data_IF_736799189958
#
_entry.id   IF_736799189958
#
_cell.length_a   1.000
_cell.length_b   1.000
_cell.length_c   1.000
_cell.angle_alpha   90.00
_cell.angle_beta   90.00
_cell.angle_gamma   90.00
#
_symmetry.space_group_name_H-M   'P 1'
#
loop_
_entity.id
_entity.type
_entity.pdbx_description
1 polymer ?
#
# COMPACT_ATOMS: atom_id res chain seq x y z
N UNK A 1 35.92 -37.99 24.06
CA UNK A 1 35.40 -36.35 24.76
C UNK A 1 37.09 -35.63 25.28
N UNK A 2 37.44 -34.09 25.08
CA UNK A 2 36.62 -33.32 24.40
C UNK A 2 37.77 -32.19 23.27
N UNK A 3 37.52 -32.56 22.35
CA UNK A 3 37.50 -31.32 21.53
C UNK A 3 38.72 -29.83 21.59
N UNK A 4 39.70 -29.54 21.36
CA UNK A 4 39.78 -28.66 19.46
C UNK A 4 40.37 -27.41 20.46
N UNK A 5 41.69 -26.66 20.56
CA UNK A 5 41.85 -25.50 20.13
C UNK A 5 40.93 -24.72 19.31
N UNK A 6 40.31 -23.60 19.71
CA UNK A 6 40.61 -22.43 18.82
C UNK A 6 39.92 -20.89 19.02
N UNK A 7 40.80 -19.93 20.10
CA UNK A 7 40.47 -18.75 19.84
C UNK A 7 41.82 -18.04 20.47
N UNK A 8 42.73 -17.44 19.07
CA UNK A 8 43.47 -16.70 18.57
C UNK A 8 42.90 -15.49 17.60
N UNK A 9 42.71 -14.27 18.36
CA UNK A 9 42.52 -13.09 17.63
C UNK A 9 42.40 -12.58 16.21
N UNK A 10 41.34 -11.82 15.93
CA UNK A 10 42.01 -10.68 14.75
C UNK A 10 41.08 -9.58 15.07
N UNK A 11 41.36 -7.99 15.49
CA UNK A 11 40.34 -6.94 15.32
C UNK A 11 39.63 -6.69 14.27
N UNK A 12 39.08 -5.60 13.89
CA UNK A 12 38.22 -5.05 12.89
C UNK A 12 37.28 -5.67 12.30
N UNK A 13 36.48 -5.17 12.75
CA UNK A 13 34.99 -4.74 12.03
C UNK A 13 33.94 -3.96 13.23
N UNK A 14 34.16 -3.02 12.95
CA UNK A 14 33.15 -1.99 13.99
C UNK A 14 31.81 -2.42 12.91
N UNK A 15 30.88 -3.14 13.29
CA UNK A 15 29.58 -3.48 13.03
C UNK A 15 28.93 -1.92 12.49
N UNK A 16 29.14 -1.15 11.74
CA UNK A 16 28.79 -0.28 11.47
C UNK A 16 26.71 -0.60 11.36
N UNK A 17 26.41 -0.36 12.25
CA UNK A 17 25.17 -0.37 12.62
C UNK A 17 24.25 0.70 11.80
N UNK A 18 24.65 0.73 10.57
CA UNK A 18 23.58 2.01 10.07
C UNK A 18 22.22 2.11 10.28
N UNK A 19 21.91 2.72 11.56
CA UNK A 19 21.03 2.88 12.28
C UNK A 19 20.03 3.63 11.23
N UNK A 20 19.74 2.79 10.08
CA UNK A 20 18.30 3.66 8.84
C UNK A 20 17.79 4.76 9.66
N UNK A 21 17.94 6.17 9.21
CA UNK A 21 16.68 7.00 10.67
C UNK A 21 15.69 6.08 10.26
N UNK A 22 14.95 5.82 11.10
CA UNK A 22 13.23 5.89 10.91
C UNK A 22 13.07 7.38 10.64
N UNK A 23 12.74 7.02 9.14
CA UNK A 23 11.91 8.18 8.30
C UNK A 23 10.64 8.38 9.47
N UNK A 24 10.14 9.24 9.97
CA UNK A 24 9.37 9.56 10.45
C UNK A 24 8.36 10.77 9.47
N UNK A 25 8.79 10.33 8.02
CA UNK A 25 7.72 10.45 7.06
C UNK A 25 6.21 10.28 6.98
N UNK A 26 5.90 11.15 8.23
CA UNK A 26 4.11 11.66 7.55
C UNK A 26 4.07 11.36 6.15
N UNK A 27 3.31 10.33 5.61
CA UNK A 27 2.70 10.58 4.36
C UNK A 27 2.36 11.72 3.81
N UNK A 28 2.66 12.21 2.91
CA UNK A 28 2.23 13.33 2.71
C UNK A 28 0.83 13.07 1.75
N UNK A 29 0.19 14.09 1.89
CA UNK A 29 -1.51 14.15 1.26
C UNK A 29 -1.12 14.46 -0.40
N UNK A 30 -1.48 13.56 -0.97
CA UNK A 30 -1.68 13.78 -2.56
C UNK A 30 -2.87 14.66 -2.57
N UNK A 31 -2.91 16.08 -2.79
CA UNK A 31 -4.06 16.67 -3.54
C UNK A 31 -4.41 16.81 -5.06
N UNK A 32 -3.59 16.15 -5.91
CA UNK A 32 -3.88 15.89 -6.95
C UNK A 32 -4.82 14.45 -6.98
N UNK A 33 -4.77 14.06 -5.93
CA UNK A 33 -6.05 12.67 -5.93
C UNK A 33 -7.37 13.26 -5.28
N UNK A 34 -7.57 13.84 -4.75
CA UNK A 34 -8.72 14.56 -3.85
C UNK A 34 -10.09 14.90 -5.61
N UNK A 35 -9.61 15.33 -6.83
CA UNK A 35 -10.29 15.73 -7.32
C UNK A 35 -11.24 14.59 -8.67
N UNK A 36 -10.50 13.19 -8.11
CA UNK A 36 -10.68 11.71 -9.07
C UNK A 36 -11.39 11.01 -7.86
N UNK A 37 -11.70 11.68 -6.57
CA UNK A 37 -12.88 10.49 -5.50
C UNK A 37 -13.73 10.26 -6.48
N UNK A 38 -14.64 9.45 -6.23
CA UNK A 38 -15.92 8.98 -6.61
C UNK A 38 -16.48 7.83 -5.39
N UNK A 39 -17.48 8.50 -4.82
CA UNK A 39 -18.24 7.14 -4.04
C UNK A 39 -18.99 6.13 -4.70
N UNK A 40 -18.61 5.04 -4.86
CA UNK A 40 -19.30 4.10 -5.00
C UNK A 40 -20.16 3.18 -4.64
N UNK A 41 -20.52 2.52 -5.11
CA UNK A 41 -21.64 0.99 -4.19
C UNK A 41 -20.87 0.10 -4.08
N UNK A 42 -19.93 -0.59 -5.05
CA UNK A 42 -19.07 -1.33 -4.48
C UNK A 42 -17.35 -1.17 -5.58
N UNK A 43 -16.61 -1.90 -4.97
CA UNK A 43 -15.64 -1.97 -5.97
C UNK A 43 -15.13 -3.13 -6.62
N UNK A 44 -14.22 -3.32 -7.22
CA UNK A 44 -13.79 -4.54 -8.42
C UNK A 44 -14.16 -5.64 -7.82
N UNK A 45 -14.52 -6.92 -8.41
CA UNK A 45 -14.51 -8.47 -7.44
C UNK A 45 -13.12 -9.15 -7.87
N UNK A 46 -12.68 -8.54 -9.24
CA UNK A 46 -11.96 -9.33 -9.67
C UNK A 46 -11.10 -8.98 -10.88
N UNK A 47 -9.95 -9.50 -11.10
CA UNK A 47 -9.22 -8.84 -12.32
C UNK A 47 -9.97 -8.00 -13.46
N UNK A 48 -10.88 -8.99 -13.79
CA UNK A 48 -11.31 -8.19 -15.23
C UNK A 48 -12.36 -6.64 -14.95
N UNK A 49 -12.99 -6.80 -14.31
CA UNK A 49 -13.41 -5.65 -13.44
C UNK A 49 -13.18 -4.79 -12.96
N UNK A 50 -11.67 -4.93 -12.16
CA UNK A 50 -10.73 -4.20 -12.22
C UNK A 50 -10.28 -3.01 -13.31
N UNK A 51 -9.78 -3.81 -14.46
CA UNK A 51 -9.11 -3.31 -15.48
C UNK A 51 -10.15 -2.35 -16.18
N UNK A 52 -11.76 -3.17 -16.23
CA UNK A 52 -12.25 -2.19 -16.94
C UNK A 52 -12.24 -0.93 -15.99
N UNK A 53 -12.57 -1.27 -14.78
CA UNK A 53 -13.09 0.53 -14.12
C UNK A 53 -10.84 0.64 -13.73
N UNK A 54 -10.67 0.39 -13.71
CA UNK A 54 -8.85 1.14 -14.14
C UNK A 54 -9.09 2.17 -15.62
N UNK A 55 -9.31 1.73 -16.64
CA UNK A 55 -9.16 1.75 -17.78
C UNK A 55 -9.93 2.97 -17.62
N UNK A 56 -11.37 3.23 -17.38
CA UNK A 56 -12.53 4.19 -17.18
C UNK A 56 -11.45 5.38 -16.58
N UNK A 57 -11.14 5.17 -15.64
CA UNK A 57 -11.00 5.85 -14.55
C UNK A 57 -9.09 7.30 -15.07
N UNK A 58 -8.85 6.25 -15.90
CA UNK A 58 -7.33 6.76 -16.46
C UNK A 58 -6.59 7.42 -15.90
N UNK A 59 -6.11 7.32 -14.67
CA UNK A 59 -5.46 7.81 -13.85
C UNK A 59 -3.96 8.27 -14.06
N UNK A 60 -3.65 7.44 -15.20
CA UNK A 60 -2.40 7.79 -16.52
C UNK A 60 -2.43 9.25 -17.38
N UNK A 61 -3.23 9.89 -17.06
CA UNK A 61 -3.89 10.93 -17.46
C UNK A 61 -3.78 12.24 -16.61
N UNK A 62 -3.53 12.28 -15.57
CA UNK A 62 -3.23 12.74 -14.27
C UNK A 62 -1.93 13.52 -14.45
N UNK A 63 -2.06 14.82 -14.38
CA UNK A 63 -0.53 15.32 -13.94
C UNK A 63 -0.82 15.96 -12.43
N UNK A 64 0.13 14.69 -11.86
CA UNK A 64 0.74 15.06 -10.77
C UNK A 64 1.80 15.04 -10.16
N UNK A 65 2.58 15.32 -8.99
CA UNK A 65 3.81 15.21 -8.62
C UNK A 65 4.31 14.59 -7.14
N UNK A 66 3.27 13.98 -6.74
CA UNK A 66 2.83 13.01 -5.18
C UNK A 66 4.17 11.75 -5.58
N UNK A 67 4.04 11.59 -6.65
CA UNK A 67 4.93 10.75 -7.08
C UNK A 67 4.95 10.42 -8.68
N UNK A 68 6.47 9.16 -8.91
CA UNK A 68 5.97 9.10 -10.16
C UNK A 68 5.19 8.46 -10.90
N UNK A 69 4.97 8.52 -11.90
CA UNK A 69 3.30 8.63 -12.87
C UNK A 69 2.92 7.24 -12.63
N UNK A 70 4.07 5.99 -13.16
CA UNK A 70 3.44 4.72 -13.42
C UNK A 70 3.23 4.28 -11.78
N UNK A 71 3.31 4.83 -10.72
CA UNK A 71 2.62 4.76 -9.13
C UNK A 71 1.70 5.10 -8.97
N UNK A 72 1.24 5.94 -9.85
CA UNK A 72 0.25 6.55 -9.79
C UNK A 72 -1.46 6.22 -10.63
N UNK A 73 -1.75 5.35 -9.63
CA UNK A 73 -2.74 4.35 -10.08
C UNK A 73 -3.94 4.37 -9.57
N UNK A 74 -4.84 3.31 -10.05
CA UNK A 74 -6.51 3.57 -9.91
C UNK A 74 -6.43 2.45 -8.58
N UNK A 75 -7.25 3.15 -7.36
CA UNK A 75 -7.63 2.46 -6.29
C UNK A 75 -9.07 2.36 -6.39
N UNK A 76 -9.81 1.33 -5.91
CA UNK A 76 -10.88 1.33 -4.90
C UNK A 76 -10.50 0.88 -3.41
N UNK A 77 -11.27 1.61 -2.59
CA UNK A 77 -10.48 0.92 -1.34
C UNK A 77 -12.15 1.11 -0.47
N UNK A 78 -12.38 0.40 0.99
CA UNK A 78 -13.84 1.56 1.71
C UNK A 78 -13.00 2.17 2.13
N UNK A 79 -13.58 3.48 2.75
CA UNK A 79 -13.61 4.50 3.90
C UNK A 79 -12.81 3.47 5.17
N UNK A 80 -12.34 4.92 5.72
CA UNK A 80 -11.74 4.26 7.23
C UNK A 80 -13.19 3.31 8.14
N UNK A 81 -14.24 3.89 7.75
CA UNK A 81 -15.47 3.35 8.45
C UNK A 81 -15.68 2.32 8.45
N UNK A 82 -15.31 1.47 6.79
CA UNK A 82 -15.96 0.21 6.21
C UNK A 82 -17.36 0.95 5.62
N UNK A 83 -17.66 1.97 5.77
CA UNK A 83 -19.47 2.20 5.60
C UNK A 83 -19.82 2.45 3.37
N UNK A 84 -18.16 2.82 2.78
CA UNK A 84 -18.58 3.47 1.22
C UNK A 84 -17.23 3.25 1.02
N UNK A 85 -17.66 2.59 -0.48
CA UNK A 85 -16.46 2.60 -1.30
C UNK A 85 -15.99 3.55 -2.06
N UNK A 86 -14.47 3.69 -2.14
CA UNK A 86 -13.74 4.54 -2.36
C UNK A 86 -13.44 4.32 -3.78
N UNK A 87 -13.62 4.99 -4.50
CA UNK A 87 -12.87 5.04 -6.28
C UNK A 87 -11.41 6.33 -6.11
N UNK A 88 -10.90 6.28 -6.57
CA UNK A 88 -9.68 7.27 -6.54
C UNK A 88 -8.25 6.88 -7.44
N UNK A 89 -7.79 7.68 -7.70
CA UNK A 89 -6.66 7.65 -8.37
C UNK A 89 -5.23 8.65 -7.51
N UNK A 90 -4.38 7.24 -7.01
CA UNK A 90 -3.84 7.15 -5.99
C UNK A 90 -2.19 7.09 -5.86
N UNK A 91 -1.27 7.87 -5.59
CA UNK A 91 -0.20 6.79 -5.05
C UNK A 91 -0.63 5.55 -4.64
N UNK A 92 0.33 4.16 -5.12
CA UNK A 92 0.24 2.87 -4.75
C UNK A 92 1.05 2.80 -3.69
N UNK A 93 0.73 2.25 -2.72
CA UNK A 93 1.30 1.26 -1.44
C UNK A 93 1.66 0.15 -1.09
N UNK A 94 2.94 -0.13 -0.39
CA UNK A 94 2.74 -1.60 -0.47
C UNK A 94 2.43 -2.01 0.80
N UNK A 95 1.27 -2.90 0.75
CA UNK A 95 0.52 -3.62 1.85
C UNK A 95 1.28 -4.79 2.40
N UNK A 96 1.36 -4.98 3.54
CA UNK A 96 2.22 -6.22 4.29
C UNK A 96 0.80 -6.54 5.48
N UNK A 97 1.13 -8.03 5.58
CA UNK A 97 0.79 -9.08 6.77
C UNK A 97 -0.98 -9.64 6.65
N UNK A 98 -1.33 -9.59 5.29
CA UNK A 98 -2.41 -9.43 4.72
C UNK A 98 -3.64 -8.84 5.42
N UNK A 99 -3.02 -7.27 5.37
CA UNK A 99 -4.08 -6.26 6.04
C UNK A 99 -4.92 -5.94 4.94
N UNK A 100 -5.99 -5.49 5.29
CA UNK A 100 -6.78 -4.94 3.90
C UNK A 100 -6.61 -3.35 4.17
N UNK A 101 -6.37 -2.49 3.22
CA UNK A 101 -6.19 -0.94 2.87
C UNK A 101 -7.46 -0.23 3.09
N UNK A 102 -7.39 0.32 3.56
CA UNK A 102 -8.54 1.68 3.11
C UNK A 102 -8.10 2.89 2.79
N UNK A 103 -9.21 3.64 2.15
CA UNK A 103 -8.42 4.74 1.81
C UNK A 103 -9.07 6.23 3.06
N UNK A 104 -8.31 6.88 3.61
CA UNK A 104 -8.32 7.80 4.63
C UNK A 104 -9.26 9.31 3.85
N UNK A 105 -10.08 9.50 3.83
CA UNK A 105 -10.15 10.68 3.13
C UNK A 105 -10.46 12.05 3.68
N UNK A 106 -9.57 12.20 5.00
CA UNK A 106 -9.43 13.28 6.29
C UNK A 106 -7.71 13.35 5.38
N UNK A 107 -6.71 12.50 5.28
CA UNK A 107 -5.32 12.68 5.10
C UNK A 107 -5.23 12.53 3.76
N UNK A 108 -6.50 12.13 2.66
CA UNK A 108 -6.19 11.77 1.14
C UNK A 108 -4.97 10.87 0.90
N UNK A 109 -4.96 9.47 1.94
CA UNK A 109 -3.83 8.61 1.42
C UNK A 109 -4.60 7.35 1.73
N UNK A 110 -3.68 6.12 1.10
CA UNK A 110 -4.20 5.15 1.44
C UNK A 110 -3.52 4.79 2.48
N UNK A 111 -4.02 3.83 3.90
CA UNK A 111 -3.50 3.51 5.01
C UNK A 111 -3.97 1.81 5.35
N UNK A 112 -2.83 1.08 5.35
CA UNK A 112 -3.11 -0.57 5.59
C UNK A 112 -3.77 -0.32 7.36
N UNK A 113 -4.78 -1.07 6.89
CA UNK A 113 -5.68 -1.80 8.31
C UNK A 113 -4.67 -2.81 9.17
N UNK A 114 -3.92 -2.51 9.61
CA UNK A 114 -3.48 -3.16 10.67
C UNK A 114 -4.33 -4.05 11.98
N UNK A 115 -5.15 -3.59 11.77
CA UNK A 115 -6.39 -4.08 13.20
C UNK A 115 -7.34 -4.98 11.83
N UNK A 116 -7.57 -4.88 10.96
CA UNK A 116 -8.33 -5.63 10.01
C UNK A 116 -8.16 -6.66 8.91
N UNK A 117 -7.75 -7.83 8.88
CA UNK A 117 -6.94 -8.59 8.24
C UNK A 117 -8.33 -9.13 7.43
N UNK A 118 -7.43 -9.28 5.86
CA UNK A 118 -8.50 -9.02 4.84
C UNK A 118 -9.00 -10.89 4.90
N UNK A 119 -10.31 -11.30 5.04
CA UNK A 119 -10.81 -12.30 5.01
C UNK A 119 -10.43 -13.91 4.18
N UNK A 120 -9.91 -12.88 2.98
CA UNK A 120 -9.42 -14.02 2.25
C UNK A 120 -7.73 -14.50 2.09
N UNK A 121 -7.29 -15.32 0.71
CA UNK A 121 -6.10 -14.97 0.31
C UNK A 121 -5.40 -13.95 -0.61
N UNK A 122 -5.70 -13.09 0.33
CA UNK A 122 -4.88 -12.07 0.52
C UNK A 122 -2.92 -12.17 0.06
N UNK A 123 -2.14 -11.60 -0.72
CA UNK A 123 -1.04 -11.82 -0.31
C UNK A 123 -0.31 -11.34 0.94
N UNK A 124 0.76 -11.89 1.76
CA UNK A 124 1.43 -11.54 2.60
C UNK A 124 2.03 -10.15 2.01
N UNK A 125 2.42 -9.32 0.60
CA UNK A 125 3.18 -8.37 0.67
C UNK A 125 2.58 -8.42 -1.06
N UNK A 126 1.77 -7.00 -1.00
CA UNK A 126 1.47 -6.41 -2.10
C UNK A 126 1.23 -4.95 -2.39
N UNK A 127 0.95 -5.15 -3.81
CA UNK A 127 0.47 -3.39 -4.03
C UNK A 127 -0.76 -3.28 -4.12
N UNK A 128 -1.42 -1.82 -3.30
CA UNK A 128 -2.61 -1.49 -2.70
C UNK A 128 -3.26 -1.22 -4.15
N UNK A 129 -2.99 -1.17 -5.79
CA UNK A 129 -3.63 -1.07 -6.92
C UNK A 129 -3.92 -2.47 -6.80
N UNK A 130 -3.67 -3.51 -6.49
CA UNK A 130 -3.53 -4.93 -6.55
C UNK A 130 -4.71 -5.46 -5.85
N UNK A 131 -6.02 -4.74 -5.08
CA UNK A 131 -6.05 -4.75 -3.95
C UNK A 131 -7.42 -6.36 -4.32
N UNK A 132 -8.02 -5.98 -5.70
CA UNK A 132 -8.78 -6.97 -6.24
C UNK A 132 -8.43 -8.65 -6.35
N UNK A 133 -7.42 -8.69 -5.98
CA UNK A 133 -6.46 -10.17 -5.41
C UNK A 133 -7.26 -10.44 -3.71
N UNK A 134 -7.59 -9.30 -2.91
CA UNK A 134 -7.82 -9.56 -1.85
C UNK A 134 -9.61 -9.58 -1.62
N UNK A 135 -10.23 -10.40 -0.84
CA UNK A 135 -11.56 -10.46 -0.55
C UNK A 135 -11.63 -9.47 0.81
N UNK A 136 -12.84 -8.18 0.82
CA UNK A 136 -12.73 -7.13 1.81
C UNK A 136 -13.84 -8.37 2.66
N UNK A 137 -14.87 -9.55 2.06
CA UNK A 137 -15.91 -9.95 2.52
C UNK A 137 -15.72 -11.42 2.39
#
# INVERSE_FOLDING_TARGET
MPFKKLIFFCLHTVMNLRLFPASNTTEEACFQSIPTISIVDHCPKDFSEWMIAKDIKQCYWISQKCTKPERFEYHCLPDRYHKQFIEVCAPTKWIVGMNCPFYDMEKHIIEPNYNHKCKGQCPQYYCSSSVYECKYH
#
